data_IF_829996820564
#
_entry.id   IF_829996820564
#
_cell.length_a   1.000
_cell.length_b   1.000
_cell.length_c   1.000
_cell.angle_alpha   90.00
_cell.angle_beta   90.00
_cell.angle_gamma   90.00
#
_symmetry.space_group_name_H-M   'P 1'
#
loop_
_entity.id
_entity.type
_entity.pdbx_description
1 polymer ?
#
# COMPACT_ATOMS: atom_id res chain seq x y z
N UNK A 1 0.33 -10.18 -19.51
CA UNK A 1 0.13 -9.57 -18.41
C UNK A 1 1.09 -9.70 -17.38
N UNK A 2 1.91 -9.47 -16.87
CA UNK A 2 2.29 -9.79 -15.70
C UNK A 2 2.05 -8.95 -14.45
N UNK A 3 0.97 -9.27 -14.04
CA UNK A 3 0.21 -8.75 -12.41
C UNK A 3 1.02 -8.92 -11.43
N UNK A 4 2.51 -7.67 -10.82
CA UNK A 4 3.26 -8.15 -9.59
C UNK A 4 2.33 -7.56 -8.59
N UNK A 5 1.78 -8.58 -8.07
CA UNK A 5 0.96 -7.95 -6.85
C UNK A 5 2.48 -7.51 -5.92
N UNK A 6 1.93 -6.59 -4.92
CA UNK A 6 2.56 -6.04 -3.81
C UNK A 6 3.06 -7.14 -2.86
N UNK A 7 4.22 -7.41 -3.02
CA UNK A 7 4.81 -8.42 -1.94
C UNK A 7 3.83 -8.02 -0.11
N UNK A 8 4.34 -8.59 0.73
CA UNK A 8 3.97 -8.69 1.89
C UNK A 8 4.33 -7.43 2.76
N UNK A 9 5.95 -7.62 2.17
CA UNK A 9 7.19 -6.50 3.23
C UNK A 9 6.95 -5.01 2.45
N UNK A 10 6.36 -4.72 1.23
CA UNK A 10 6.24 -3.64 0.26
C UNK A 10 5.10 -2.95 1.27
N UNK A 11 3.69 -3.57 1.29
CA UNK A 11 2.28 -3.40 2.28
C UNK A 11 3.09 -3.15 3.70
N UNK A 12 3.41 -3.46 4.53
CA UNK A 12 3.91 -3.39 5.35
C UNK A 12 4.65 -1.76 5.59
N UNK A 13 5.60 -1.60 4.47
CA UNK A 13 6.02 -0.26 4.30
C UNK A 13 4.96 0.57 3.81
N UNK A 14 4.50 0.59 3.46
CA UNK A 14 3.37 1.53 2.98
C UNK A 14 2.94 1.92 4.51
N UNK A 15 2.29 0.97 4.73
CA UNK A 15 1.91 0.80 6.02
C UNK A 15 2.66 1.94 7.26
N UNK A 16 3.84 1.59 7.43
CA UNK A 16 4.34 2.27 8.12
C UNK A 16 4.68 3.62 7.74
N UNK A 17 4.87 3.79 6.39
CA UNK A 17 5.21 5.41 6.07
C UNK A 17 3.55 6.11 6.26
N UNK A 18 2.83 5.64 5.91
CA UNK A 18 1.49 6.50 5.93
C UNK A 18 1.24 6.71 7.54
N UNK A 19 1.64 5.45 8.45
CA UNK A 19 1.30 5.99 9.93
C UNK A 19 2.56 7.04 10.36
N UNK A 20 2.97 6.84 9.76
CA UNK A 20 4.22 8.45 9.92
C UNK A 20 4.01 9.43 9.24
N UNK A 21 2.73 9.77 8.08
CA UNK A 21 1.86 10.84 7.53
C UNK A 21 2.90 10.79 6.37
N UNK A 22 3.46 10.05 5.89
CA UNK A 22 3.81 10.17 4.38
C UNK A 22 2.75 10.33 3.41
N UNK A 23 2.95 11.56 2.24
CA UNK A 23 2.44 10.97 1.08
C UNK A 23 2.62 9.92 0.28
N UNK A 24 1.52 9.77 0.13
CA UNK A 24 1.41 8.21 -1.15
C UNK A 24 2.30 8.53 -2.63
N UNK A 25 2.39 9.37 -3.47
CA UNK A 25 3.52 9.86 -4.08
C UNK A 25 5.12 9.95 -3.41
N UNK A 26 5.26 9.90 -2.46
CA UNK A 26 6.64 9.83 -1.52
C UNK A 26 6.51 8.35 -1.52
N UNK A 27 5.75 7.62 -0.88
CA UNK A 27 5.55 6.56 -1.05
C UNK A 27 5.93 5.48 -2.30
N UNK A 28 5.47 5.43 -3.12
CA UNK A 28 4.93 5.46 -4.51
C UNK A 28 6.81 5.50 -5.05
N UNK A 29 7.70 6.54 -5.20
CA UNK A 29 8.78 6.64 -5.50
C UNK A 29 9.70 5.67 -4.26
N UNK A 30 9.90 5.94 -3.13
CA UNK A 30 10.30 5.10 -2.16
C UNK A 30 10.11 3.37 -2.59
N UNK A 31 9.34 3.17 -3.14
CA UNK A 31 8.93 1.48 -3.43
C UNK A 31 9.04 1.33 -4.91
N UNK A 32 9.38 2.29 -5.65
CA UNK A 32 9.99 2.16 -6.82
C UNK A 32 8.42 1.44 -7.42
N UNK A 33 7.50 2.36 -7.63
CA UNK A 33 5.88 1.68 -7.88
C UNK A 33 5.49 2.76 -8.47
N UNK A 34 4.37 2.37 -9.39
CA UNK A 34 3.30 3.70 -9.88
C UNK A 34 2.55 4.62 -8.29
N UNK A 35 2.20 5.96 -8.32
CA UNK A 35 1.38 6.37 -7.37
C UNK A 35 -0.09 5.61 -7.61
N UNK A 36 -0.34 5.36 -8.71
CA UNK A 36 -1.67 4.69 -9.17
C UNK A 36 -1.51 3.14 -8.55
N UNK A 37 -0.12 2.46 -8.10
CA UNK A 37 -0.85 1.24 -7.67
C UNK A 37 -0.69 1.32 -5.76
N UNK A 38 0.31 2.37 -5.61
CA UNK A 38 -0.35 2.75 -4.04
C UNK A 38 -1.44 2.96 -3.94
N UNK A 39 -1.93 3.71 -4.73
CA UNK A 39 -3.49 4.24 -4.48
C UNK A 39 -4.61 3.36 -4.22
N UNK A 40 -3.99 2.39 -5.23
CA UNK A 40 -5.57 1.36 -5.32
C UNK A 40 -4.97 0.31 -4.35
N UNK A 41 -3.79 -0.33 -4.25
CA UNK A 41 -4.05 -0.69 -2.52
C UNK A 41 -4.35 -0.16 -1.19
N UNK A 42 -4.29 0.99 -1.24
CA UNK A 42 -5.24 1.29 0.23
C UNK A 42 -6.59 2.12 -0.40
N UNK A 43 -6.80 2.08 -1.23
CA UNK A 43 -8.22 2.20 -1.46
C UNK A 43 -8.65 0.90 -1.33
N UNK A 44 -8.38 0.01 -1.66
CA UNK A 44 -8.73 -1.63 -1.83
C UNK A 44 -8.99 -1.82 -0.49
N UNK A 45 -7.52 -1.82 0.47
CA UNK A 45 -7.56 -2.14 1.65
C UNK A 45 -7.71 -1.18 3.28
N UNK A 46 -8.21 0.31 2.63
CA UNK A 46 -8.83 0.96 3.78
C UNK A 46 -9.68 0.29 4.28
N UNK A 47 -10.01 0.54 5.72
CA UNK A 47 -11.24 0.45 6.38
C UNK A 47 -11.76 1.82 6.69
N UNK A 48 -12.69 2.10 7.58
CA UNK A 48 -13.53 3.07 8.49
C UNK A 48 -12.36 4.24 9.13
N UNK A 49 -10.85 3.44 9.56
CA UNK A 49 -10.08 3.58 10.74
C UNK A 49 -8.86 3.96 10.19
N UNK A 50 -8.44 3.69 8.41
CA UNK A 50 -7.38 4.05 7.95
C UNK A 50 -6.73 2.32 7.12
N UNK A 51 -5.70 2.37 6.47
CA UNK A 51 -4.89 1.43 5.98
C UNK A 51 -4.37 0.67 7.13
N UNK A 52 -4.77 -0.73 7.02
CA UNK A 52 -4.49 -2.06 7.57
C UNK A 52 -4.09 -3.01 6.68
N UNK A 53 -2.83 -3.60 7.28
CA UNK A 53 -1.90 -4.77 6.62
C UNK A 53 -2.95 -5.73 6.66
N UNK A 54 -3.23 -6.23 8.02
CA UNK A 54 -3.94 -7.40 8.11
C UNK A 54 -5.43 -7.60 7.43
N UNK A 55 -5.69 -6.42 6.34
CA UNK A 55 -6.88 -6.68 5.57
C UNK A 55 -6.57 -6.68 4.07
N UNK A 56 -5.18 -6.68 4.10
CA UNK A 56 -4.60 -6.54 2.60
C UNK A 56 -3.86 -8.14 2.52
N UNK A 57 -3.97 -8.93 3.76
CA UNK A 57 -3.50 -10.22 3.78
C UNK A 57 -4.60 -11.28 3.65
N UNK A 58 -6.10 -10.74 3.73
CA UNK A 58 -7.36 -11.32 3.77
C UNK A 58 -7.75 -11.48 2.09
N UNK A 59 -7.20 -10.40 1.70
CA UNK A 59 -8.07 -10.71 -0.11
C UNK A 59 -6.81 -10.87 -1.16
N UNK A 60 -6.21 -12.68 -0.73
CA UNK A 60 -5.64 -13.71 -1.41
C UNK A 60 -6.99 -14.53 -1.96
#
# INVERSE_FOLDING_TARGET
MNYIHLNLEERYQIYTLLREGFYKRHIAWRLNRSPSTISREIHRNRAKNGYFVKHANKIA
#
